data_IF_329253996085
#
_entry.id   IF_329253996085
#
_cell.length_a   1.000
_cell.length_b   1.000
_cell.length_c   1.000
_cell.angle_alpha   90.00
_cell.angle_beta   90.00
_cell.angle_gamma   90.00
#
_symmetry.space_group_name_H-M   'P 1'
#
loop_
_entity.id
_entity.type
_entity.pdbx_description
1 polymer ?
#
# COMPACT_ATOMS: atom_id res chain seq x y z
N UNK A 1 -27.64 0.25 -0.41
CA UNK A 1 -27.16 -1.16 -0.26
C UNK A 1 -25.43 -0.52 -1.69
N UNK A 2 -24.58 -0.22 -1.24
CA UNK A 2 -23.51 -0.06 -1.89
C UNK A 2 -22.86 -1.48 -2.62
N UNK A 3 -22.76 -1.58 -3.90
CA UNK A 3 -22.86 -3.55 -4.45
C UNK A 3 -21.15 -3.15 -4.39
N UNK A 4 -21.00 -4.02 -3.42
CA UNK A 4 -18.92 -4.60 -3.22
C UNK A 4 -18.45 -4.62 -4.58
N UNK A 5 -16.95 -4.81 -4.64
CA UNK A 5 -16.40 -5.18 -5.66
C UNK A 5 -16.80 -6.69 -6.25
N UNK A 6 -16.43 -7.38 -7.40
CA UNK A 6 -16.77 -8.28 -7.77
C UNK A 6 -15.51 -9.32 -7.01
N UNK A 7 -15.68 -10.63 -6.51
CA UNK A 7 -14.52 -11.44 -6.26
C UNK A 7 -13.28 -11.88 -7.21
N UNK A 8 -13.68 -11.39 -8.68
CA UNK A 8 -12.16 -11.39 -9.35
C UNK A 8 -11.77 -10.48 -9.47
N UNK A 9 -12.27 -9.32 -9.10
CA UNK A 9 -11.46 -8.19 -8.72
C UNK A 9 -11.02 -8.20 -7.41
N UNK A 10 -11.08 -8.24 -6.51
CA UNK A 10 -10.43 -8.38 -5.15
C UNK A 10 -9.44 -9.77 -5.46
N UNK A 11 -9.31 -11.06 -6.09
CA UNK A 11 -8.53 -11.80 -6.09
C UNK A 11 -7.29 -10.57 -7.21
N UNK A 12 -7.66 -10.23 -8.05
CA UNK A 12 -6.48 -9.73 -9.14
C UNK A 12 -5.92 -9.09 -9.07
N UNK A 13 -6.46 -7.81 -7.82
CA UNK A 13 -5.83 -7.21 -7.42
C UNK A 13 -4.80 -7.31 -6.39
N UNK A 14 -5.25 -8.47 -4.91
CA UNK A 14 -4.44 -9.07 -3.67
C UNK A 14 -3.24 -9.39 -4.95
N UNK A 15 -3.40 -10.61 -6.07
CA UNK A 15 -2.25 -11.21 -6.65
C UNK A 15 -1.27 -10.02 -6.86
N UNK A 16 -2.05 -9.49 -7.58
CA UNK A 16 -0.84 -8.50 -8.34
C UNK A 16 -0.15 -7.88 -7.10
N UNK A 17 -0.61 -7.32 -5.70
CA UNK A 17 0.63 -6.82 -4.85
C UNK A 17 1.55 -7.78 -4.68
N UNK A 18 0.88 -9.25 -4.18
CA UNK A 18 1.55 -10.01 -3.41
C UNK A 18 2.75 -10.70 -3.94
N UNK A 19 2.68 -10.71 -5.76
CA UNK A 19 3.65 -10.86 -6.75
C UNK A 19 4.50 -9.44 -6.66
N UNK A 20 4.02 -8.56 -6.44
CA UNK A 20 5.13 -7.43 -6.46
C UNK A 20 6.00 -7.57 -5.06
N UNK A 21 5.70 -7.73 -3.44
CA UNK A 21 6.13 -8.21 -2.75
C UNK A 21 7.20 -9.60 -3.02
N UNK A 22 6.51 -11.04 -3.31
CA UNK A 22 7.26 -11.77 -3.75
C UNK A 22 8.30 -11.42 -4.96
N UNK A 23 8.54 -10.44 -6.15
CA UNK A 23 9.03 -10.46 -6.71
C UNK A 23 10.71 -9.62 -6.08
N UNK A 24 10.30 -8.71 -5.31
CA UNK A 24 11.03 -7.87 -4.32
C UNK A 24 12.08 -8.86 -3.76
N UNK A 25 11.12 -9.83 -2.98
CA UNK A 25 11.57 -10.56 -2.07
C UNK A 25 12.88 -11.64 -2.43
N UNK A 26 12.20 -12.03 -3.71
CA UNK A 26 13.44 -12.75 -5.05
C UNK A 26 14.07 -12.35 -5.41
N UNK A 27 14.70 -10.81 -4.59
CA UNK A 27 15.83 -10.15 -5.44
C UNK A 27 15.62 -9.95 -6.68
N UNK A 28 14.46 -9.73 -7.49
CA UNK A 28 14.42 -9.44 -8.70
C UNK A 28 13.36 -8.19 -9.00
N UNK A 29 12.98 -7.47 -7.64
CA UNK A 29 12.50 -6.59 -7.61
C UNK A 29 13.05 -4.94 -8.55
N UNK A 30 12.34 -4.06 -9.27
CA UNK A 30 12.50 -2.54 -9.44
C UNK A 30 11.60 -1.75 -8.73
N UNK A 31 11.90 -0.36 -9.55
CA UNK A 31 11.10 0.48 -8.74
C UNK A 31 9.41 0.55 -9.09
N UNK A 32 9.34 0.09 -10.40
CA UNK A 32 7.74 -0.48 -10.83
C UNK A 32 7.29 -1.10 -9.59
N UNK A 33 7.44 -2.39 -9.03
CA UNK A 33 7.00 -2.97 -8.08
C UNK A 33 7.13 -2.43 -6.44
N UNK A 34 7.76 -1.38 -6.05
CA UNK A 34 7.97 -0.51 -5.14
C UNK A 34 6.70 0.50 -5.23
N UNK A 35 7.03 1.16 -6.40
CA UNK A 35 5.83 2.09 -6.52
C UNK A 35 3.95 1.57 -6.66
N UNK A 36 4.39 0.54 -6.70
CA UNK A 36 3.13 -1.05 -6.95
C UNK A 36 2.50 -0.79 -4.93
N UNK A 37 3.50 -1.54 -4.52
CA UNK A 37 3.50 -1.57 -3.21
C UNK A 37 3.06 -0.03 -2.43
N UNK A 38 3.69 0.92 -2.91
CA UNK A 38 3.73 2.80 -2.11
C UNK A 38 2.15 2.87 -2.44
N UNK A 39 1.54 2.23 -3.99
CA UNK A 39 0.09 2.96 -3.98
C UNK A 39 -0.67 2.19 -3.55
N UNK A 40 -1.14 0.59 -3.08
CA UNK A 40 -1.31 -0.22 -1.59
C UNK A 40 -1.66 0.67 -0.17
N UNK A 41 -0.23 0.87 0.07
CA UNK A 41 -0.40 1.61 1.26
C UNK A 41 -0.97 2.89 1.14
N UNK A 42 -0.97 3.81 0.03
CA UNK A 42 -1.95 4.53 0.14
C UNK A 42 -3.48 4.56 0.05
N UNK A 43 -3.72 3.29 -1.34
CA UNK A 43 -5.23 3.31 -1.03
C UNK A 43 -5.43 2.26 0.19
N UNK A 44 -5.08 1.57 1.03
CA UNK A 44 -5.05 0.88 2.08
C UNK A 44 -5.84 2.07 3.24
N UNK A 45 -4.43 2.95 3.41
CA UNK A 45 -4.50 3.90 3.82
C UNK A 45 -6.37 5.25 4.03
N UNK A 46 -6.51 5.10 2.56
CA UNK A 46 -7.60 6.12 2.31
C UNK A 46 -8.78 5.02 2.23
N UNK A 47 -8.76 3.67 2.71
CA UNK A 47 -9.60 2.95 3.16
C UNK A 47 -10.06 2.37 4.31
N UNK A 48 -9.24 3.11 5.25
CA UNK A 48 -8.94 2.71 6.72
C UNK A 48 -10.16 2.29 7.66
N UNK A 49 -11.05 3.19 6.65
CA UNK A 49 -12.09 3.44 7.72
C UNK A 49 -13.27 2.23 7.52
N UNK A 50 -13.12 1.32 6.59
CA UNK A 50 -13.85 0.48 5.85
C UNK A 50 -13.68 -0.73 6.65
N UNK A 51 -12.30 -0.94 7.67
CA UNK A 51 -12.45 -2.28 8.41
C UNK A 51 -12.27 -1.49 10.18
N UNK A 52 -12.48 -2.41 10.84
CA UNK A 52 -12.21 -1.89 12.49
C UNK A 52 -10.27 -2.26 12.65
N UNK A 53 -9.98 -3.26 12.24
CA UNK A 53 -8.21 -3.23 12.31
C UNK A 53 -8.10 -1.93 11.03
N UNK A 54 -8.25 -1.31 10.67
CA UNK A 54 -7.79 -0.18 9.28
C UNK A 54 -7.85 1.02 10.27
N UNK A 55 -8.30 1.12 11.21
CA UNK A 55 -8.43 2.53 11.66
C UNK A 55 -6.94 2.94 12.21
N UNK A 56 -5.62 2.27 12.66
CA UNK A 56 -4.54 2.33 12.94
C UNK A 56 -3.50 3.18 11.96
N UNK A 57 -3.08 3.72 12.09
CA UNK A 57 -2.42 4.88 11.37
C UNK A 57 -0.77 4.14 11.34
N UNK A 58 -0.70 2.90 12.06
CA UNK A 58 0.93 2.91 12.45
C UNK A 58 1.34 1.80 11.28
N UNK A 59 0.27 1.21 10.98
CA UNK A 59 1.13 -0.21 9.89
C UNK A 59 1.17 0.73 8.20
N UNK A 60 0.41 1.87 8.23
CA UNK A 60 0.63 1.97 6.67
C UNK A 60 1.82 3.17 6.76
N UNK A 61 2.30 3.98 8.00
CA UNK A 61 3.64 4.48 8.17
C UNK A 61 4.67 3.65 8.25
N UNK A 62 4.61 3.01 9.15
CA UNK A 62 5.87 1.41 8.81
C UNK A 62 6.06 1.27 7.53
N UNK A 63 5.38 0.54 7.02
CA UNK A 63 5.05 0.32 5.74
C UNK A 63 5.57 1.45 4.34
N UNK A 64 4.89 2.40 5.31
CA UNK A 64 5.59 3.74 3.89
C UNK A 64 7.35 3.60 4.15
N UNK A 65 7.48 4.12 5.18
CA UNK A 65 8.88 4.48 5.56
C UNK A 65 9.73 3.63 4.96
N UNK A 66 9.60 1.97 4.93
CA UNK A 66 10.54 1.19 4.86
C UNK A 66 10.22 1.39 3.18
N UNK A 67 9.33 1.62 2.38
CA UNK A 67 9.50 1.41 0.63
C UNK A 67 10.08 2.81 0.31
N UNK A 68 9.90 3.85 1.28
CA UNK A 68 10.85 5.25 1.11
C UNK A 68 12.23 5.07 1.32
N UNK A 69 12.24 4.41 2.08
CA UNK A 69 13.96 3.71 2.36
C UNK A 69 14.64 3.04 1.05
N UNK A 70 13.71 2.19 0.70
CA UNK A 70 13.76 0.89 -0.35
C UNK A 70 14.19 1.92 -1.47
N UNK A 71 12.89 2.94 -1.90
CA UNK A 71 13.34 3.66 -2.92
C UNK A 71 14.23 4.48 -3.35
N UNK A 72 14.80 4.88 -1.97
CA UNK A 72 16.41 5.76 -2.19
C UNK A 72 17.01 4.91 -2.26
N UNK A 73 17.00 3.71 -2.09
CA UNK A 73 18.62 3.06 -2.49
C UNK A 73 18.32 2.54 -3.75
N UNK A 74 17.19 2.32 -3.67
CA UNK A 74 17.62 1.92 -5.74
C UNK A 74 17.45 3.18 -6.60
N UNK A 75 17.02 4.50 -6.54
CA UNK A 75 17.74 5.77 -6.53
C UNK A 75 19.31 5.79 -6.71
N UNK A 76 20.10 5.47 -5.87
CA UNK A 76 21.61 5.26 -5.88
C UNK A 76 21.93 4.00 -6.88
N UNK A 77 21.13 3.82 -7.27
CA UNK A 77 21.80 2.35 -8.02
C UNK A 77 21.57 1.22 -7.49
N UNK A 78 21.31 0.86 -6.30
CA UNK A 78 21.70 -0.16 -5.19
C UNK A 78 20.39 -1.31 -5.98
N UNK A 79 20.65 -2.61 -5.21
CA UNK A 79 19.53 -3.75 -6.08
C UNK A 79 18.44 -3.27 -4.79
N UNK A 80 17.10 -3.53 -5.36
CA UNK A 80 15.53 -3.02 -4.85
C UNK A 80 15.60 -4.67 -4.34
N UNK A 81 15.97 -5.05 -3.05
CA UNK A 81 15.63 -5.72 -1.98
C UNK A 81 14.88 -4.74 -0.36
N UNK A 82 13.71 -5.73 0.21
CA UNK A 82 13.42 -5.58 1.49
C UNK A 82 14.46 -6.20 2.66
N UNK A 83 14.96 -6.22 3.75
CA UNK A 83 15.70 -6.65 4.89
C UNK A 83 14.70 -7.32 5.52
N UNK A 84 15.35 -8.33 5.68
CA UNK A 84 14.43 -9.48 6.59
C UNK A 84 13.39 -8.60 7.82
N UNK A 85 13.96 -7.83 8.40
CA UNK A 85 13.35 -7.05 9.70
C UNK A 85 12.36 -5.97 8.82
N UNK A 86 12.53 -5.41 7.56
CA UNK A 86 11.31 -4.55 6.86
C UNK A 86 10.36 -5.33 6.18
N UNK A 87 10.69 -6.50 5.56
CA UNK A 87 9.56 -7.43 5.26
C UNK A 87 7.89 -7.45 5.80
N UNK A 88 8.15 -7.83 6.92
CA UNK A 88 6.98 -7.52 8.16
C UNK A 88 5.90 -6.61 7.82
N UNK A 89 6.49 -5.75 7.81
CA UNK A 89 5.54 -4.44 8.22
C UNK A 89 4.76 -4.31 6.40
N UNK A 90 5.54 -4.45 5.39
CA UNK A 90 5.17 -4.55 4.18
C UNK A 90 3.69 -6.01 4.41
N UNK A 91 4.26 -6.94 4.74
CA UNK A 91 3.26 -8.33 4.70
C UNK A 91 2.04 -7.91 5.59
N UNK A 92 1.91 -6.79 6.45
CA UNK A 92 1.16 -6.54 7.38
C UNK A 92 0.30 -5.51 6.92
N UNK A 93 0.49 -4.59 5.79
CA UNK A 93 -0.45 -3.80 4.88
C UNK A 93 -1.00 -4.69 4.10
N UNK A 94 0.13 -5.16 3.49
CA UNK A 94 -1.16 -6.32 2.24
C UNK A 94 -1.98 -6.68 2.71
N UNK A 95 -1.39 -7.74 4.27
CA UNK A 95 -3.06 -8.28 4.50
C UNK A 95 -4.04 -7.27 5.51
N UNK A 96 -3.63 -6.09 5.54
CA UNK A 96 -5.05 -5.13 5.70
C UNK A 96 -5.63 -4.95 4.71
N UNK A 97 -4.90 -4.52 3.76
CA UNK A 97 -5.82 -4.30 2.56
C UNK A 97 -6.47 -5.31 1.78
N UNK A 98 -6.30 -6.81 1.89
CA UNK A 98 -6.91 -7.40 1.56
C UNK A 98 -8.59 -7.98 2.43
N UNK A 99 -8.24 -7.89 3.82
CA UNK A 99 -9.47 -7.13 4.60
C UNK A 99 -10.14 -6.58 4.36
N UNK A 100 -9.42 -5.27 3.48
CA UNK A 100 -10.39 -4.21 2.89
C UNK A 100 -11.11 -4.37 1.75
N UNK A 101 -10.15 -4.98 0.83
CA UNK A 101 -11.07 -5.33 -0.40
C UNK A 101 -12.01 -5.84 -0.18
N UNK A 102 -12.26 -7.05 0.65
CA UNK A 102 -13.14 -8.04 0.70
C UNK A 102 -14.14 -7.13 1.67
N UNK A 103 -14.02 -6.01 2.08
CA UNK A 103 -15.31 -5.22 3.29
C UNK A 103 -15.56 -4.53 2.09
N UNK A 104 -14.86 -3.48 0.97
CA UNK A 104 -15.32 -2.33 0.67
C UNK A 104 -16.60 -2.44 -0.17
N UNK A 105 -17.30 -1.48 -0.39
CA UNK A 105 -18.46 -0.95 -1.42
C UNK A 105 -17.55 -0.57 -3.08
N UNK A 106 -17.91 -0.72 -4.31
CA UNK A 106 -17.47 -0.31 -5.02
C UNK A 106 -17.46 1.34 -4.88
N UNK A 107 -18.28 2.04 -4.46
CA UNK A 107 -18.08 3.55 -4.83
C UNK A 107 -16.66 3.91 -3.52
N UNK A 108 -16.84 3.52 -2.47
CA UNK A 108 -16.04 3.90 -1.59
C UNK A 108 -14.32 3.01 -1.94
N UNK A 109 -14.47 2.37 -2.51
CA UNK A 109 -12.86 1.66 -3.89
C UNK A 109 -12.50 2.81 -4.80
N UNK A 110 -13.90 3.09 -5.52
CA UNK A 110 -13.15 4.52 -5.90
C UNK A 110 -12.96 5.81 -5.92
N UNK A 111 -13.74 6.13 -4.84
CA UNK A 111 -12.92 7.50 -3.96
C UNK A 111 -11.57 7.28 -3.29
N UNK A 112 -11.30 6.24 -3.16
CA UNK A 112 -9.97 6.16 -2.49
C UNK A 112 -9.31 6.49 -3.75
N UNK A 113 -9.29 5.54 -4.93
CA UNK A 113 -8.50 5.45 -6.12
C UNK A 113 -8.52 6.94 -6.46
N UNK A 114 -9.50 7.87 -7.10
CA UNK A 114 -9.51 9.04 -7.37
C UNK A 114 -8.61 10.07 -6.39
N UNK A 115 -9.03 9.52 -4.65
CA UNK A 115 -7.68 10.37 -4.12
C UNK A 115 -6.28 9.86 -4.12
N UNK A 116 -6.23 8.61 -4.36
CA UNK A 116 -4.65 8.53 -5.02
C UNK A 116 -4.27 8.95 -6.47
N UNK A 117 -5.24 9.30 -7.62
CA UNK A 117 -4.86 9.87 -8.63
C UNK A 117 -4.39 11.56 -8.25
N UNK A 118 -5.29 11.85 -7.88
CA UNK A 118 -5.14 13.50 -7.38
C UNK A 118 -4.12 13.77 -6.51
N UNK A 119 -3.34 12.80 -5.55
CA UNK A 119 -2.39 12.87 -4.76
C UNK A 119 -0.85 12.69 -5.95
N UNK A 120 -0.94 11.76 -6.68
CA UNK A 120 0.01 11.38 -7.84
C UNK A 120 0.73 13.08 -8.46
N UNK A 121 -0.63 13.32 -8.61
CA UNK A 121 -0.83 14.68 -9.88
C UNK A 121 -0.37 15.92 -8.81
N UNK A 122 -0.49 16.27 -7.77
CA UNK A 122 -0.89 17.68 -7.31
C UNK A 122 0.20 17.88 -6.07
N UNK A 123 0.87 16.56 -5.25
CA UNK A 123 1.49 16.81 -3.84
C UNK A 123 2.67 16.11 -3.92
N UNK A 124 4.01 16.47 -2.58
CA UNK A 124 4.92 16.57 -2.59
C UNK A 124 5.17 15.85 -1.25
N UNK A 125 4.29 15.83 -0.44
CA UNK A 125 4.18 15.00 0.67
C UNK A 125 3.12 13.56 0.98
N UNK A 126 4.06 12.99 1.90
CA UNK A 126 3.07 11.85 2.44
C UNK A 126 1.51 12.04 2.43
N UNK A 127 0.59 11.37 2.41
CA UNK A 127 -0.80 11.57 2.92
C UNK A 127 -0.85 11.04 3.85
N UNK A 128 -0.56 10.22 4.55
CA UNK A 128 -0.07 9.82 6.03
C UNK A 128 0.65 10.47 7.16
N UNK A 129 -0.49 11.22 8.07
CA UNK A 129 -0.11 12.21 8.71
C UNK A 129 1.04 11.70 9.88
N UNK A 130 2.53 12.55 10.30
CA UNK A 130 2.98 12.10 11.06
C UNK A 130 2.56 11.95 12.36
N UNK A 131 2.17 11.01 13.65
CA UNK A 131 1.80 11.63 14.56
C UNK A 131 2.53 12.68 15.05
N UNK A 132 1.65 13.73 15.20
CA UNK A 132 2.00 14.99 15.98
C UNK A 132 2.67 14.73 17.19
N UNK A 133 4.05 15.32 17.27
CA UNK A 133 4.51 14.85 18.93
C UNK A 133 3.87 15.76 19.81
N UNK A 134 3.44 14.93 20.57
CA UNK A 134 2.90 15.33 21.96
C UNK A 134 3.71 16.17 22.51
#
# INVERSE_FOLDING_TARGET
MLLPLSTDKVRSLSLENHLALSTIRAGRGNLDQLCCLLRVVYLAFYMREETVTGFDLVPYRRAEAVLDVCITRVGRDEPCYLLDEELPEVERVLALHDEQLAAVSRHRYLLAWERLQRFVTDQKRSPIPVDAAK
#
